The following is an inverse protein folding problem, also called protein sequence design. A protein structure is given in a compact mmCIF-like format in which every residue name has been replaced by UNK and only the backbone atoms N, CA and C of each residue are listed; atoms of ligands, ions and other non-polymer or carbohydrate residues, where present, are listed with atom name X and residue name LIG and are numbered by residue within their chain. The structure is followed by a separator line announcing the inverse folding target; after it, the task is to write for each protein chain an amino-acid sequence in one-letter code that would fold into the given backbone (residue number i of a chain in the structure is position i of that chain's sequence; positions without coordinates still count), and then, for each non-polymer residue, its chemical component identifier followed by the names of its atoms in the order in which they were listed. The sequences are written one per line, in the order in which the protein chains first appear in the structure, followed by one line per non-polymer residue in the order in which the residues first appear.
data_IF_318812752093
#
_entry.id   IF_318812752093
#
_cell.length_a   1.000
_cell.length_b   1.000
_cell.length_c   1.000
_cell.angle_alpha   90.00
_cell.angle_beta   90.00
_cell.angle_gamma   90.00
#
_symmetry.space_group_name_H-M   'P 1'
#
loop_
_entity.id
_entity.type
_entity.pdbx_description
1 polymer ?
#
# COMPACT_ATOMS: atom_id res chain seq x y z
N UNK A 1 54.82 50.75 -81.82
CA UNK A 1 55.83 50.02 -80.71
C UNK A 1 55.42 48.89 -80.79
N UNK A 2 57.01 47.76 -80.59
CA UNK A 2 57.08 46.64 -80.85
C UNK A 2 55.99 45.43 -80.46
N UNK A 3 55.67 44.50 -81.15
CA UNK A 3 55.84 43.18 -81.43
C UNK A 3 56.95 42.15 -80.63
N UNK A 4 56.39 41.16 -80.92
CA UNK A 4 57.49 40.06 -80.33
C UNK A 4 57.00 39.35 -78.75
N UNK A 5 56.54 38.37 -78.66
CA UNK A 5 56.42 36.59 -78.99
C UNK A 5 57.60 35.70 -78.73
N UNK A 6 57.43 34.96 -77.65
CA UNK A 6 58.14 33.61 -77.04
C UNK A 6 58.91 34.03 -75.95
N UNK A 7 59.34 32.52 -75.25
CA UNK A 7 59.34 31.07 -75.68
C UNK A 7 59.90 30.28 -73.85
N UNK A 8 58.64 29.39 -73.35
CA UNK A 8 58.90 27.92 -73.13
C UNK A 8 60.38 27.59 -72.98
N UNK A 9 60.48 27.08 -72.07
CA UNK A 9 61.42 25.38 -72.00
C UNK A 9 61.51 24.95 -70.64
N UNK A 10 60.74 23.80 -70.33
CA UNK A 10 61.18 22.73 -70.67
C UNK A 10 61.60 21.94 -69.40
N UNK A 11 60.97 20.98 -68.95
CA UNK A 11 61.51 19.55 -68.71
C UNK A 11 60.64 18.29 -68.80
N UNK A 12 60.21 17.76 -69.73
CA UNK A 12 59.44 16.15 -69.99
C UNK A 12 60.67 15.58 -69.18
N UNK A 13 59.73 14.91 -68.12
CA UNK A 13 60.37 13.10 -68.49
C UNK A 13 59.06 12.55 -67.81
N UNK A 14 58.43 11.59 -68.50
CA UNK A 14 57.83 10.38 -68.24
C UNK A 14 56.54 9.56 -67.62
N UNK A 15 55.70 9.64 -68.63
CA UNK A 15 54.47 8.88 -67.69
C UNK A 15 54.73 7.61 -67.39
N UNK A 16 54.30 7.06 -65.86
CA UNK A 16 53.83 5.95 -65.89
C UNK A 16 51.75 6.51 -66.49
N UNK A 17 51.86 5.98 -67.79
CA UNK A 17 50.27 5.49 -67.75
C UNK A 17 49.71 4.88 -66.97
N UNK A 18 49.65 5.74 -65.29
CA UNK A 18 48.42 4.53 -64.88
C UNK A 18 47.13 4.34 -65.52
N UNK A 19 46.89 3.13 -66.03
CA UNK A 19 45.51 2.57 -66.57
C UNK A 19 44.66 3.30 -66.17
N UNK A 20 43.91 4.22 -66.40
CA UNK A 20 42.68 4.68 -66.20
C UNK A 20 41.59 3.81 -65.94
N UNK A 21 41.28 2.70 -64.79
CA UNK A 21 40.60 1.71 -64.45
C UNK A 21 39.53 2.88 -64.57
N UNK A 22 38.58 3.28 -65.56
CA UNK A 22 37.25 3.76 -65.66
C UNK A 22 36.44 2.75 -64.59
N UNK A 23 36.15 2.59 -63.25
CA UNK A 23 35.12 1.86 -62.24
C UNK A 23 33.59 3.19 -62.85
N UNK A 24 32.48 2.23 -63.13
CA UNK A 24 31.47 2.49 -62.65
C UNK A 24 31.09 3.15 -61.47
N UNK A 25 30.66 3.78 -61.06
CA UNK A 25 29.90 4.36 -59.44
C UNK A 25 28.38 4.68 -59.55
N UNK A 26 27.74 3.91 -58.67
CA UNK A 26 26.52 4.55 -57.96
C UNK A 26 26.35 4.94 -57.28
N UNK A 27 26.39 6.18 -57.17
CA UNK A 27 25.86 7.63 -56.38
C UNK A 27 24.88 7.10 -55.46
N UNK A 28 23.99 6.83 -54.61
CA UNK A 28 23.66 7.34 -53.94
C UNK A 28 23.31 8.86 -52.24
N UNK A 29 22.10 9.62 -53.13
CA UNK A 29 22.43 10.39 -52.76
C UNK A 29 21.73 11.04 -51.27
N UNK A 30 21.43 10.54 -50.03
CA UNK A 30 20.23 10.98 -49.06
C UNK A 30 19.75 12.35 -48.70
N UNK A 31 18.94 12.52 -48.41
CA UNK A 31 18.35 13.79 -48.02
C UNK A 31 19.07 14.30 -47.08
N UNK A 32 19.72 13.77 -46.35
CA UNK A 32 20.70 14.48 -45.21
C UNK A 32 21.74 15.31 -45.93
N UNK A 33 21.73 14.90 -47.21
CA UNK A 33 23.55 15.06 -48.39
C UNK A 33 24.22 14.00 -47.87
N UNK A 34 24.38 12.96 -47.06
CA UNK A 34 25.16 12.03 -46.86
C UNK A 34 25.80 10.89 -48.60
N UNK A 35 26.40 10.67 -49.19
CA UNK A 35 26.91 9.82 -50.32
C UNK A 35 27.00 8.54 -50.26
N UNK A 36 26.43 7.32 -50.39
CA UNK A 36 26.87 6.21 -50.61
C UNK A 36 27.61 5.77 -51.94
N UNK A 37 28.17 4.95 -52.10
CA UNK A 37 29.00 4.68 -53.61
C UNK A 37 29.31 3.00 -53.29
N UNK A 38 28.52 2.99 -54.29
CA UNK A 38 28.66 1.66 -55.01
C UNK A 38 29.29 1.13 -56.04
N UNK A 39 30.82 0.54 -56.24
CA UNK A 39 31.33 0.19 -57.30
C UNK A 39 30.40 -0.47 -57.85
N UNK A 40 30.10 -0.60 -58.71
CA UNK A 40 28.90 -0.98 -59.75
C UNK A 40 29.81 -1.69 -60.96
N UNK A 41 29.88 -3.43 -61.27
CA UNK A 41 30.32 -4.19 -62.12
C UNK A 41 29.01 -5.28 -62.72
N UNK A 42 28.99 -5.50 -63.89
CA UNK A 42 28.00 -6.55 -64.48
C UNK A 42 26.18 -6.08 -63.57
N UNK A 43 26.48 -5.01 -63.39
CA UNK A 43 24.91 -4.61 -63.42
C UNK A 43 23.46 -4.41 -64.10
N UNK A 44 23.04 -5.43 -64.24
CA UNK A 44 22.16 -5.65 -65.46
C UNK A 44 20.86 -4.72 -65.42
N UNK A 45 20.00 -4.29 -63.76
CA UNK A 45 19.21 -3.37 -63.87
C UNK A 45 19.10 -2.97 -62.36
N UNK A 46 18.74 -1.78 -62.15
CA UNK A 46 18.14 -1.07 -60.68
C UNK A 46 16.94 -0.63 -60.54
N UNK A 47 16.05 -1.11 -59.68
CA UNK A 47 14.29 -1.19 -59.74
C UNK A 47 13.86 -0.49 -58.05
N UNK A 48 13.54 0.76 -57.84
CA UNK A 48 12.57 1.02 -56.93
C UNK A 48 11.50 0.15 -57.19
N UNK A 49 11.22 -0.13 -55.55
CA UNK A 49 9.77 -0.57 -55.25
C UNK A 49 9.16 0.09 -54.10
N UNK A 50 7.81 0.60 -54.20
CA UNK A 50 6.99 1.48 -53.63
C UNK A 50 6.70 -0.12 -52.55
N UNK A 51 6.95 0.28 -50.89
CA UNK A 51 6.25 -0.58 -50.10
C UNK A 51 4.78 -0.05 -50.01
N UNK A 52 3.81 0.00 -50.21
CA UNK A 52 2.32 0.23 -49.50
C UNK A 52 2.00 -0.75 -48.35
N UNK A 53 2.18 0.09 -47.18
CA UNK A 53 1.64 -0.56 -45.80
C UNK A 53 0.04 -0.22 -45.78
N UNK A 54 -0.46 -1.09 -45.15
CA UNK A 54 -2.15 -0.90 -44.62
C UNK A 54 -2.26 0.16 -43.84
N UNK A 55 -3.25 0.33 -43.55
CA UNK A 55 -4.04 1.39 -42.65
C UNK A 55 -4.12 1.04 -41.40
N UNK A 56 -3.64 1.21 -40.19
CA UNK A 56 -3.79 0.30 -38.74
C UNK A 56 -5.23 1.30 -38.24
N UNK A 57 -5.91 0.43 -37.40
CA UNK A 57 -6.85 0.76 -36.67
C UNK A 57 -6.97 0.19 -35.54
N UNK A 58 -6.49 0.87 -34.63
CA UNK A 58 -5.99 0.19 -32.78
C UNK A 58 -5.21 -0.90 -33.31
N UNK A 59 -3.89 -0.71 -33.91
CA UNK A 59 -2.85 -2.07 -34.37
C UNK A 59 -1.45 -1.15 -34.31
N UNK A 60 -0.90 -1.97 -33.84
CA UNK A 60 1.07 -1.72 -34.21
C UNK A 60 1.31 -2.98 -35.22
N UNK A 61 2.24 -2.28 -36.00
CA UNK A 61 2.89 -3.42 -37.31
C UNK A 61 4.74 -3.39 -37.01
N UNK A 62 5.41 -4.47 -36.59
CA UNK A 62 6.92 -4.13 -36.88
C UNK A 62 6.90 -4.92 -38.47
N UNK A 63 7.11 -4.12 -39.24
CA UNK A 63 7.23 -4.31 -40.96
C UNK A 63 5.95 -4.73 -41.53
N UNK A 64 5.60 -5.95 -41.79
CA UNK A 64 4.31 -6.30 -42.55
C UNK A 64 3.23 -7.13 -41.62
N UNK A 65 3.92 -7.33 -40.38
CA UNK A 65 3.85 -8.18 -38.80
C UNK A 65 2.72 -6.98 -38.43
N UNK A 66 0.89 -7.15 -38.61
CA UNK A 66 0.67 -6.46 -38.12
C UNK A 66 -0.41 -6.72 -36.53
N UNK A 67 -0.55 -6.71 -35.74
CA UNK A 67 -0.67 -7.00 -34.36
C UNK A 67 -1.88 -5.81 -33.74
N UNK A 68 -2.77 -6.42 -33.20
CA UNK A 68 -4.16 -5.62 -33.20
C UNK A 68 -3.51 -5.06 -31.09
N UNK A 69 -4.04 -3.86 -31.00
CA UNK A 69 -4.12 -3.63 -29.63
C UNK A 69 -5.02 -3.46 -28.70
N UNK A 70 -5.12 -4.38 -27.58
CA UNK A 70 -5.82 -4.81 -26.83
C UNK A 70 -6.38 -4.13 -25.65
N UNK A 71 -4.85 -3.99 -24.82
CA UNK A 71 -4.98 -3.24 -24.05
C UNK A 71 -3.76 -2.24 -23.62
N UNK A 72 -4.17 -1.65 -23.30
CA UNK A 72 -2.95 -0.25 -22.79
C UNK A 72 -3.07 0.27 -21.24
N UNK A 73 -2.17 0.19 -21.19
CA UNK A 73 -1.32 0.16 -19.26
C UNK A 73 -1.04 1.66 -19.09
N UNK A 74 -0.95 2.64 -19.07
CA UNK A 74 -0.66 3.71 -18.20
C UNK A 74 0.48 3.50 -16.96
N UNK A 75 1.63 4.24 -17.08
CA UNK A 75 2.25 4.44 -16.03
C UNK A 75 2.91 5.63 -15.98
N UNK A 76 2.24 6.47 -14.48
CA UNK A 76 2.64 7.73 -14.25
C UNK A 76 3.76 7.96 -13.68
N UNK A 77 4.41 9.17 -13.56
CA UNK A 77 5.65 9.62 -12.37
C UNK A 77 5.70 10.86 -12.96
N UNK A 78 6.18 11.70 -11.70
CA UNK A 78 6.06 13.19 -11.86
C UNK A 78 7.16 13.52 -13.22
N UNK A 79 8.31 12.62 -13.57
CA UNK A 79 9.24 13.14 -14.49
C UNK A 79 8.55 12.30 -15.84
N UNK A 80 7.70 11.41 -16.37
CA UNK A 80 7.65 10.91 -17.08
C UNK A 80 6.22 9.72 -16.93
N UNK A 81 6.21 9.65 -18.35
CA UNK A 81 3.96 9.00 -18.91
C UNK A 81 5.17 7.69 -19.45
N UNK A 82 4.67 6.42 -19.19
CA UNK A 82 4.87 5.26 -19.62
C UNK A 82 3.69 4.35 -20.31
N UNK A 83 3.34 4.51 -21.52
CA UNK A 83 2.29 3.61 -22.05
C UNK A 83 2.86 2.11 -22.71
N UNK A 84 2.46 1.02 -22.32
CA UNK A 84 3.01 0.12 -22.49
C UNK A 84 1.58 -0.42 -23.30
N UNK A 85 1.41 -1.28 -24.52
CA UNK A 85 0.33 -1.80 -25.28
C UNK A 85 0.06 -3.32 -25.23
N UNK A 86 -0.51 -4.03 -25.40
CA UNK A 86 -0.53 -5.62 -25.20
C UNK A 86 -1.83 -5.92 -26.53
N UNK A 87 -1.64 -6.88 -27.17
CA UNK A 87 -2.04 -7.73 -27.74
C UNK A 87 -3.19 -8.79 -27.38
N UNK A 88 -2.74 -8.70 -26.27
CA UNK A 88 -3.59 -9.54 -24.85
C UNK A 88 -4.54 -8.55 -24.28
N UNK A 89 -5.81 -8.95 -24.02
CA UNK A 89 -7.35 -8.72 -23.42
C UNK A 89 -7.31 -8.91 -21.89
N UNK A 90 -6.59 -9.81 -21.23
CA UNK A 90 -6.61 -9.89 -20.05
C UNK A 90 -5.27 -9.80 -19.57
N UNK A 91 -4.56 -8.64 -18.88
CA UNK A 91 -3.42 -8.46 -18.64
C UNK A 91 -3.43 -8.70 -17.15
N UNK A 92 -2.67 -9.74 -16.46
CA UNK A 92 -2.58 -9.84 -15.39
C UNK A 92 -1.44 -9.18 -14.78
N UNK A 93 -0.75 -9.38 -13.60
CA UNK A 93 0.57 -8.21 -12.94
C UNK A 93 1.67 -9.09 -14.20
N UNK A 94 1.97 -10.62 -14.11
CA UNK A 94 3.00 -11.38 -15.04
C UNK A 94 3.24 -10.30 -16.64
N UNK A 95 1.89 -10.17 -16.88
CA UNK A 95 2.20 -9.95 -18.17
C UNK A 95 2.35 -8.54 -18.08
N UNK A 96 1.42 -7.45 -17.31
CA UNK A 96 1.98 -6.57 -17.02
C UNK A 96 3.81 -5.92 -17.08
N UNK A 97 4.68 -6.82 -16.78
CA UNK A 97 6.01 -6.53 -16.93
C UNK A 97 6.66 -7.12 -17.96
N UNK A 98 5.89 -7.52 -19.62
CA UNK A 98 6.17 -7.85 -20.56
C UNK A 98 4.96 -7.20 -21.63
N UNK A 99 5.08 -5.71 -21.62
CA UNK A 99 4.45 -5.17 -23.05
C UNK A 99 5.42 -5.59 -24.29
N UNK A 100 4.14 -5.59 -25.58
CA UNK A 100 4.76 -5.88 -26.64
C UNK A 100 5.44 -4.60 -27.18
N UNK A 101 5.01 -3.00 -26.98
CA UNK A 101 5.18 -2.30 -26.86
C UNK A 101 5.34 -1.36 -26.04
N UNK A 102 6.74 -0.75 -25.63
CA UNK A 102 6.59 0.45 -24.65
C UNK A 102 6.89 1.96 -25.17
N UNK A 103 5.74 2.75 -25.11
CA UNK A 103 6.59 4.55 -25.13
C UNK A 103 6.48 5.04 -23.99
N UNK A 104 7.54 5.88 -23.92
CA UNK A 104 8.41 6.66 -22.43
C UNK A 104 8.14 7.83 -22.96
N UNK A 105 7.37 8.91 -22.50
CA UNK A 105 7.53 10.06 -22.52
C UNK A 105 7.88 11.09 -21.62
N UNK A 106 9.03 11.87 -21.83
CA UNK A 106 8.52 13.05 -20.62
C UNK A 106 6.93 13.74 -19.63
N UNK A 107 6.90 14.15 -19.05
CA UNK A 107 5.39 13.75 -18.42
C UNK A 107 5.11 15.68 -19.35
N UNK A 108 6.00 16.16 -19.79
CA UNK A 108 5.89 17.53 -20.17
C UNK A 108 5.85 17.59 -22.18
N UNK A 109 6.32 16.10 -22.58
CA UNK A 109 5.70 16.42 -24.19
C UNK A 109 4.36 15.54 -24.28
N UNK A 110 3.73 14.71 -23.42
CA UNK A 110 2.46 14.10 -23.61
C UNK A 110 1.16 15.46 -24.17
N UNK A 111 1.07 14.97 -25.06
CA UNK A 111 0.11 15.99 -26.51
C UNK A 111 1.28 17.12 -27.22
N UNK A 112 1.94 16.94 -27.39
CA UNK A 112 2.95 17.39 -28.28
C UNK A 112 2.97 16.31 -29.35
N UNK A 113 4.09 16.43 -30.45
CA UNK A 113 4.76 15.65 -31.60
C UNK A 113 5.87 15.70 -31.38
N UNK A 114 6.63 14.33 -31.00
CA UNK A 114 7.92 14.32 -30.71
C UNK A 114 9.05 13.52 -31.56
N UNK A 115 9.42 13.78 -31.76
CA UNK A 115 10.95 13.43 -32.47
C UNK A 115 11.81 12.34 -32.19
N UNK A 116 11.78 11.39 -32.61
CA UNK A 116 12.03 10.28 -31.56
C UNK A 116 13.99 10.64 -31.35
N UNK A 117 14.84 11.08 -32.11
CA UNK A 117 15.99 11.13 -32.15
C UNK A 117 16.29 12.21 -31.12
N UNK A 118 15.77 13.13 -30.39
CA UNK A 118 15.71 14.52 -29.74
C UNK A 118 15.10 13.26 -28.25
N UNK A 119 13.86 12.52 -28.20
CA UNK A 119 13.44 12.44 -27.39
C UNK A 119 14.17 11.29 -26.27
N UNK A 120 15.32 10.94 -27.21
CA UNK A 120 16.31 9.50 -26.46
C UNK A 120 17.15 10.39 -25.61
N UNK A 121 17.81 11.95 -25.95
CA UNK A 121 18.24 13.03 -25.25
C UNK A 121 17.49 13.41 -23.45
N UNK A 122 15.79 13.08 -23.52
CA UNK A 122 15.28 13.79 -22.60
C UNK A 122 15.23 12.41 -21.44
N UNK A 123 15.49 11.35 -22.13
CA UNK A 123 15.34 9.88 -20.88
C UNK A 123 14.16 9.58 -21.65
N UNK A 124 13.18 9.48 -22.53
CA UNK A 124 12.31 8.93 -23.44
C UNK A 124 12.82 7.62 -24.43
N UNK A 125 11.78 6.30 -24.63
CA UNK A 125 11.99 5.89 -25.63
C UNK A 125 10.83 4.97 -26.33
N UNK A 126 10.71 4.23 -27.36
CA UNK A 126 9.92 3.52 -27.94
C UNK A 126 10.81 2.36 -27.99
N UNK A 127 10.13 1.28 -27.86
CA UNK A 127 10.31 -0.14 -27.73
C UNK A 127 9.79 -1.22 -27.87
N UNK A 128 9.85 -1.52 -28.78
CA UNK A 128 8.57 -3.53 -29.39
C UNK A 128 9.74 -4.33 -29.20
N UNK A 129 9.37 -5.13 -28.18
CA UNK A 129 10.08 -6.72 -27.72
C UNK A 129 11.22 -5.69 -27.31
N UNK A 130 12.79 -6.62 -27.54
CA UNK A 130 13.69 -6.17 -27.39
C UNK A 130 13.99 -5.20 -28.00
N UNK A 131 13.79 -4.47 -29.52
CA UNK A 131 14.02 -3.64 -30.11
C UNK A 131 13.78 -1.97 -29.86
N UNK A 132 14.80 -1.18 -29.97
CA UNK A 132 14.43 0.10 -29.56
C UNK A 132 14.70 1.26 -30.33
N UNK A 133 13.62 1.91 -31.38
CA UNK A 133 13.31 2.86 -32.25
C UNK A 133 13.97 4.30 -32.06
N UNK A 134 14.43 4.59 -32.65
CA UNK A 134 15.25 6.05 -32.37
C UNK A 134 14.94 7.01 -33.40
N UNK A 135 14.77 6.83 -34.51
CA UNK A 135 14.12 7.78 -35.63
C UNK A 135 12.75 7.42 -35.95
N UNK A 136 12.03 8.71 -36.40
CA UNK A 136 10.53 8.76 -36.31
C UNK A 136 10.26 9.83 -35.80
N UNK A 137 8.46 9.73 -35.88
CA UNK A 137 7.61 10.86 -34.96
C UNK A 137 6.81 10.03 -34.88
N UNK A 138 6.57 10.48 -32.98
CA UNK A 138 5.60 9.73 -31.90
C UNK A 138 4.84 10.82 -31.59
N UNK A 139 3.50 10.63 -31.30
CA UNK A 139 2.40 11.63 -30.43
C UNK A 139 1.71 11.07 -29.95
N UNK A 140 1.49 11.11 -28.04
CA UNK A 140 0.65 10.11 -27.13
C UNK A 140 -0.13 11.80 -26.61
N UNK A 141 -1.59 11.33 -27.17
CA UNK A 141 -2.38 12.10 -26.29
C UNK A 141 -3.60 11.83 -25.82
N UNK A 142 -3.70 12.61 -24.72
CA UNK A 142 -5.39 12.14 -23.95
C UNK A 142 -6.56 13.07 -24.69
N UNK A 143 -7.42 12.34 -24.06
CA UNK A 143 -8.64 13.52 -24.54
C UNK A 143 -9.00 14.20 -23.68
N UNK A 144 -10.08 15.19 -24.01
CA UNK A 144 -10.47 15.86 -22.92
C UNK A 144 -10.62 15.78 -21.52
N UNK A 145 -11.08 14.28 -20.97
CA UNK A 145 -11.35 13.91 -20.14
C UNK A 145 -10.65 12.79 -19.13
N UNK A 146 -9.29 12.83 -20.28
CA UNK A 146 -8.04 11.40 -19.72
C UNK A 146 -8.86 10.44 -19.43
N UNK A 147 -10.28 9.73 -20.42
CA UNK A 147 -10.90 8.49 -20.70
C UNK A 147 -10.20 8.02 -21.41
N UNK A 148 -9.29 8.37 -22.81
CA UNK A 148 -9.11 7.65 -24.25
C UNK A 148 -7.67 8.02 -24.33
N UNK A 149 -7.09 7.27 -24.65
CA UNK A 149 -5.25 8.34 -25.69
C UNK A 149 -5.34 7.58 -26.46
N UNK A 150 -4.61 8.64 -27.64
CA UNK A 150 -4.21 8.36 -28.70
C UNK A 150 -2.90 8.52 -28.35
N UNK A 151 -1.94 6.99 -29.45
CA UNK A 151 -1.01 6.78 -29.34
C UNK A 151 -0.55 6.16 -31.37
N UNK A 152 0.01 7.54 -31.79
CA UNK A 152 0.26 7.53 -33.28
C UNK A 152 1.77 7.66 -33.21
N UNK A 153 2.30 6.42 -33.69
CA UNK A 153 3.84 6.23 -34.24
C UNK A 153 4.04 5.92 -35.82
N UNK A 154 5.10 6.87 -36.03
CA UNK A 154 6.03 6.23 -37.42
C UNK A 154 7.30 6.38 -36.84
N UNK A 155 7.74 4.97 -37.46
CA UNK A 155 9.56 4.75 -36.90
C UNK A 155 10.27 3.85 -37.26
N UNK A 156 11.11 4.46 -37.85
CA UNK A 156 12.22 3.34 -38.87
C UNK A 156 13.48 3.02 -38.07
N UNK A 157 14.25 2.00 -37.48
CA UNK A 157 15.33 1.50 -37.73
C UNK A 157 16.07 0.87 -38.83
N UNK A 158 17.16 1.26 -39.48
CA UNK A 158 17.80 0.40 -40.53
C UNK A 158 16.70 0.27 -41.83
N UNK A 159 16.37 -1.21 -41.72
CA UNK A 159 15.55 -1.91 -42.96
C UNK A 159 14.26 -2.44 -42.21
N UNK A 160 13.99 -2.16 -40.87
CA UNK A 160 12.45 -2.27 -40.02
C UNK A 160 11.99 -0.96 -40.00
N UNK A 161 11.03 -1.14 -39.93
CA UNK A 161 9.77 -0.10 -40.08
C UNK A 161 8.48 -0.27 -38.78
N UNK A 162 8.35 0.22 -37.81
CA UNK A 162 7.56 0.46 -36.82
C UNK A 162 6.75 1.50 -36.74
N UNK A 163 5.10 1.00 -36.91
CA UNK A 163 4.02 1.82 -36.80
C UNK A 163 3.08 1.45 -35.88
N UNK A 164 2.18 2.58 -35.14
CA UNK A 164 1.34 2.17 -34.05
C UNK A 164 0.13 3.10 -34.30
N UNK A 165 -1.18 2.78 -34.47
CA UNK A 165 -2.61 3.30 -34.30
C UNK A 165 -3.04 3.05 -33.65
N UNK A 166 -3.16 4.02 -32.46
CA UNK A 166 -4.44 3.45 -31.02
C UNK A 166 -5.19 4.96 -30.47
N UNK A 167 -6.50 4.42 -31.01
CA UNK A 167 -7.43 5.70 -29.70
C UNK A 167 -8.53 4.48 -28.95
N UNK A 168 -8.22 4.60 -27.61
CA UNK A 168 -9.31 3.78 -27.27
C UNK A 168 -8.95 4.10 -25.56
N UNK A 169 -9.57 3.01 -24.82
CA UNK A 169 -9.44 3.36 -22.92
C UNK A 169 -8.40 2.83 -22.89
N UNK A 170 -7.37 3.19 -21.49
CA UNK A 170 -6.43 2.98 -20.96
C UNK A 170 -6.65 2.49 -19.26
N UNK A 171 -5.63 1.68 -19.28
CA UNK A 171 -5.96 1.56 -17.27
C UNK A 171 -4.46 1.74 -17.07
N UNK A 172 -4.66 2.03 -15.50
CA UNK A 172 -3.03 2.69 -14.59
C UNK A 172 -2.65 1.40 -14.25
N UNK A 173 -1.20 1.52 -14.20
CA UNK A 173 0.02 0.65 -13.49
C UNK A 173 0.71 1.46 -12.77
N UNK A 174 0.77 1.02 -11.14
CA UNK A 174 1.75 1.31 -10.49
C UNK A 174 2.96 0.45 -9.74
N UNK A 175 4.24 0.74 -9.48
CA UNK A 175 5.10 0.61 -8.61
C UNK A 175 4.81 0.66 -7.22
N UNK A 176 4.73 -0.61 -6.95
CA UNK A 176 4.87 -0.95 -5.60
C UNK A 176 5.54 -2.34 -5.37
N UNK A 177 6.02 -1.77 -3.52
CA UNK A 177 7.10 -2.56 -2.76
C UNK A 177 6.45 -3.93 -2.57
N UNK A 178 5.09 -4.06 -2.32
CA UNK A 178 3.84 -4.79 -1.70
C UNK A 178 5.14 -4.90 -0.01
N UNK A 179 5.47 -3.97 0.30
CA UNK A 179 5.73 -3.79 1.79
C UNK A 179 5.23 -2.86 2.49
N UNK A 180 5.49 -3.15 3.67
CA UNK A 180 5.39 -1.83 5.30
C UNK A 180 6.42 -2.17 5.77
N UNK A 181 7.11 -0.74 6.88
CA UNK A 181 7.95 -0.58 7.21
C UNK A 181 7.77 0.23 8.61
N UNK A 182 8.22 -0.18 9.54
CA UNK A 182 8.22 1.02 10.45
C UNK A 182 9.61 1.48 10.93
N UNK A 183 9.64 2.35 11.06
CA UNK A 183 10.71 3.42 11.99
C UNK A 183 10.53 3.64 13.34
N UNK A 184 11.48 3.15 13.74
CA UNK A 184 11.23 3.60 15.71
C UNK A 184 11.51 4.36 15.93
N UNK A 185 11.63 4.83 17.70
CA UNK A 185 12.01 6.35 17.92
C UNK A 185 13.52 6.49 18.44
N UNK A 186 14.23 5.12 17.94
CA UNK A 186 15.23 4.63 17.99
C UNK A 186 16.33 4.88 16.55
N UNK A 187 14.96 5.45 15.83
CA UNK A 187 15.64 5.42 14.19
C UNK A 187 15.88 3.67 13.92
N UNK A 188 15.24 2.65 14.23
CA UNK A 188 15.61 1.33 13.94
C UNK A 188 14.64 1.40 12.58
N UNK A 189 14.96 0.87 11.68
CA UNK A 189 13.79 0.64 10.55
C UNK A 189 13.64 -0.84 10.64
N UNK A 190 11.93 -1.46 10.73
CA UNK A 190 11.77 -2.77 10.78
C UNK A 190 11.46 -2.85 8.94
N UNK A 191 11.09 -3.58 8.41
CA UNK A 191 10.38 -3.94 6.90
C UNK A 191 9.78 -5.25 6.81
N UNK A 192 8.43 -5.10 6.60
CA UNK A 192 7.82 -6.58 6.12
C UNK A 192 7.03 -6.58 4.44
N UNK A 193 7.17 -7.81 4.39
CA UNK A 193 6.40 -8.05 2.90
C UNK A 193 4.86 -8.10 3.51
N UNK A 194 4.04 -7.44 2.81
CA UNK A 194 2.52 -7.40 2.72
C UNK A 194 2.22 -9.03 2.25
N UNK A 195 1.61 -9.86 2.99
CA UNK A 195 1.19 -11.34 2.48
C UNK A 195 -0.06 -11.07 2.63
N UNK A 196 -1.08 -10.48 3.49
CA UNK A 196 -2.46 -10.41 2.76
C UNK A 196 -2.69 -8.83 3.51
N UNK A 197 -4.18 -8.87 2.14
CA UNK A 197 -4.52 -7.44 2.00
C UNK A 197 -6.01 -7.81 2.26
N UNK A 198 -6.62 -7.18 3.26
CA UNK A 198 -8.06 -7.15 3.44
C UNK A 198 -8.95 -5.58 3.49
N UNK A 199 -10.39 -5.95 2.65
CA UNK A 199 -10.80 -4.84 2.55
C UNK A 199 -12.15 -4.75 2.81
N UNK A 200 -13.18 -4.06 3.46
CA UNK A 200 -14.14 -3.79 4.13
C UNK A 200 -14.63 -2.72 3.47
N UNK A 201 -15.91 -3.13 2.50
CA UNK A 201 -16.89 -1.79 1.59
C UNK A 201 -17.67 -1.15 2.37
N UNK A 202 -18.08 -0.72 2.31
CA UNK A 202 -18.58 0.97 3.22
C UNK A 202 -19.85 0.17 2.81
N UNK A 203 -21.01 0.21 3.81
CA UNK A 203 -22.68 -0.54 4.06
C UNK A 203 -23.46 0.61 3.66
N UNK A 204 -23.22 1.43 3.86
CA UNK A 204 -23.95 3.09 3.14
C UNK A 204 -23.21 3.89 2.59
N UNK A 205 -24.08 4.63 1.81
CA UNK A 205 -22.88 6.09 1.15
C UNK A 205 -22.78 6.85 1.81
N UNK A 206 -21.18 7.10 1.85
CA UNK A 206 -20.64 8.13 2.69
C UNK A 206 -20.13 7.63 3.72
N UNK A 207 -19.88 6.60 4.05
CA UNK A 207 -19.18 5.58 4.76
C UNK A 207 -17.93 5.28 4.20
N UNK A 208 -16.77 5.03 4.82
CA UNK A 208 -15.37 5.18 4.17
C UNK A 208 -15.50 3.89 4.19
N UNK A 209 -14.41 3.57 3.21
CA UNK A 209 -13.58 2.14 2.75
C UNK A 209 -12.52 1.93 3.82
N UNK A 210 -12.31 0.76 4.51
CA UNK A 210 -11.41 0.06 5.20
C UNK A 210 -10.11 -0.54 4.69
N UNK A 211 -9.34 -0.38 4.41
CA UNK A 211 -7.69 -1.56 4.26
C UNK A 211 -7.25 -1.83 5.65
N UNK A 212 -7.08 -3.26 5.32
CA UNK A 212 -5.56 -3.69 6.65
C UNK A 212 -4.85 -4.84 5.94
N UNK A 213 -3.47 -4.31 6.48
CA UNK A 213 -2.19 -5.38 5.77
C UNK A 213 -1.57 -5.87 6.57
N UNK A 214 -1.07 -7.03 6.46
CA UNK A 214 -0.11 -7.75 7.58
C UNK A 214 0.87 -8.56 6.90
N UNK A 215 1.90 -9.16 7.39
CA UNK A 215 3.10 -10.03 7.14
C UNK A 215 2.62 -11.35 7.61
N UNK A 216 1.38 -11.88 7.54
CA UNK A 216 1.04 -13.27 7.27
C UNK A 216 0.02 -13.21 6.36
N UNK A 217 -0.29 -14.83 5.25
CA UNK A 217 -1.01 -15.45 5.16
C UNK A 217 -2.34 -15.68 5.49
N UNK A 218 -3.42 -15.01 5.44
CA UNK A 218 -4.66 -14.49 6.30
C UNK A 218 -6.13 -15.39 5.71
N UNK A 219 -6.76 -15.87 5.88
CA UNK A 219 -8.30 -16.15 5.09
C UNK A 219 -9.44 -15.08 5.99
N UNK A 220 -9.39 -14.76 7.31
CA UNK A 220 -9.78 -13.78 8.37
C UNK A 220 -9.29 -13.00 9.04
N UNK A 221 -9.78 -11.87 9.40
CA UNK A 221 -9.73 -10.81 9.95
C UNK A 221 -8.39 -11.52 11.46
N UNK A 222 -9.15 -12.34 12.07
CA UNK A 222 -8.05 -12.67 13.60
C UNK A 222 -7.21 -13.42 12.93
N UNK A 223 -6.97 -14.27 11.88
CA UNK A 223 -5.77 -14.59 11.34
C UNK A 223 -4.35 -13.77 11.35
N UNK A 224 -4.71 -12.14 11.50
CA UNK A 224 -3.90 -11.28 11.69
C UNK A 224 -2.87 -11.14 12.66
N UNK A 225 -3.48 -11.85 14.12
CA UNK A 225 -3.26 -12.12 15.11
C UNK A 225 -1.76 -12.55 15.22
N UNK A 226 -1.99 -13.48 14.16
CA UNK A 226 -0.70 -14.48 14.03
C UNK A 226 0.67 -13.75 13.52
N UNK A 227 0.75 -12.31 13.06
CA UNK A 227 1.12 -11.57 12.55
C UNK A 227 2.64 -11.06 13.32
N UNK A 228 3.14 -10.06 12.87
CA UNK A 228 4.37 -9.74 13.70
C UNK A 228 3.47 -7.96 13.84
N UNK A 229 3.24 -7.44 12.49
CA UNK A 229 2.66 -6.26 12.68
C UNK A 229 1.31 -6.19 11.94
N UNK A 230 0.85 -5.12 11.21
CA UNK A 230 -0.58 -4.91 10.66
C UNK A 230 -0.52 -3.93 10.86
N UNK A 231 -0.94 -2.94 9.71
CA UNK A 231 -1.68 -1.78 9.41
C UNK A 231 -2.91 -1.49 8.76
N UNK A 232 -4.02 -0.54 9.60
CA UNK A 232 -5.50 -0.11 8.96
C UNK A 232 -5.69 0.89 8.97
N UNK A 233 -6.27 0.93 7.81
CA UNK A 233 -6.72 2.50 7.84
C UNK A 233 -8.14 2.72 6.82
N UNK A 234 -9.06 3.96 7.61
CA UNK A 234 -9.69 3.60 6.65
C UNK A 234 -9.77 5.17 5.77
N UNK A 235 -10.11 5.22 4.45
CA UNK A 235 -10.26 6.63 3.64
C UNK A 235 -11.98 6.91 3.44
N UNK A 236 -12.40 8.05 3.67
CA UNK A 236 -13.84 8.54 3.58
C UNK A 236 -13.70 8.39 1.66
N UNK A 237 -15.08 8.39 1.42
CA UNK A 237 -15.68 8.01 0.21
C UNK A 237 -15.13 8.97 -0.69
N UNK A 238 -15.41 10.36 -0.20
CA UNK A 238 -15.12 11.77 -1.10
C UNK A 238 -13.69 11.18 -1.22
N UNK A 239 -12.47 10.99 -0.74
CA UNK A 239 -11.05 10.72 -1.22
C UNK A 239 -10.77 9.87 -1.77
N UNK A 240 -11.71 8.59 -1.31
CA UNK A 240 -11.24 7.06 -1.95
C UNK A 240 -11.14 7.25 -3.52
N UNK A 241 -9.80 7.17 -4.03
CA UNK A 241 -9.39 7.02 -5.72
C UNK A 241 -9.49 8.53 -5.65
N UNK A 242 -9.30 9.73 -5.20
CA UNK A 242 -9.56 10.84 -5.66
C UNK A 242 -8.68 12.03 -4.55
N UNK A 243 -7.38 11.55 -5.24
CA UNK A 243 -6.21 11.99 -4.98
C UNK A 243 -5.60 12.07 -3.78
N UNK A 244 -4.63 12.73 -3.12
CA UNK A 244 -4.07 12.01 -1.64
C UNK A 244 -4.99 13.01 -0.46
N UNK A 245 -4.97 12.27 0.52
CA UNK A 245 -4.88 12.68 2.29
C UNK A 245 -4.49 12.94 2.64
N UNK A 246 -3.79 14.00 3.14
CA UNK A 246 -3.03 15.10 3.89
C UNK A 246 -3.29 14.57 5.67
N UNK A 247 -2.67 13.88 6.10
CA UNK A 247 -3.31 13.60 7.65
C UNK A 247 -3.05 14.40 8.55
N UNK A 248 -2.27 15.43 8.63
CA UNK A 248 -2.14 16.82 9.17
C UNK A 248 -2.90 17.77 9.51
N UNK A 249 -4.04 17.63 8.35
CA UNK A 249 -5.13 18.74 8.01
C UNK A 249 -6.18 17.93 7.40
N UNK A 250 -6.13 16.85 7.21
CA UNK A 250 -7.77 16.10 6.70
C UNK A 250 -8.29 14.92 7.74
N UNK A 251 -8.02 15.30 9.60
CA UNK A 251 -8.37 14.39 10.20
C UNK A 251 -10.07 13.72 9.91
N UNK A 252 -10.85 14.45 9.59
CA UNK A 252 -11.99 13.81 9.16
C UNK A 252 -12.29 12.76 7.62
N UNK A 253 -10.75 12.31 6.93
CA UNK A 253 -11.18 11.88 6.06
C UNK A 253 -10.40 10.62 6.44
N UNK A 254 -9.87 10.30 7.62
CA UNK A 254 -9.46 8.86 7.15
C UNK A 254 -9.65 8.20 8.89
N UNK A 255 -8.35 7.19 9.31
CA UNK A 255 -8.32 6.43 10.42
C UNK A 255 -7.29 5.88 10.21
N UNK A 256 -6.34 6.01 11.23
CA UNK A 256 -4.98 5.10 11.24
C UNK A 256 -5.08 3.91 12.46
N UNK A 257 -4.36 2.87 12.14
CA UNK A 257 -3.52 2.20 13.31
C UNK A 257 -2.40 1.14 12.90
N UNK A 258 -1.47 1.61 13.13
CA UNK A 258 -0.26 0.69 13.31
C UNK A 258 -0.38 -0.60 14.60
N UNK A 259 -0.35 -2.00 14.42
CA UNK A 259 -0.30 -2.68 15.39
C UNK A 259 0.73 -3.91 15.26
N UNK A 260 1.25 -3.69 16.50
CA UNK A 260 2.23 -4.32 16.83
C UNK A 260 2.48 -5.28 17.95
N UNK A 261 1.96 -6.40 17.30
CA UNK A 261 1.30 -8.09 18.06
C UNK A 261 2.36 -8.07 18.76
N UNK A 262 3.46 -8.09 18.68
CA UNK A 262 4.97 -8.96 19.94
C UNK A 262 4.88 -7.81 21.24
N UNK A 263 4.04 -6.84 20.85
CA UNK A 263 3.57 -5.90 21.80
C UNK A 263 2.52 -5.83 22.74
N UNK A 264 1.56 -5.93 21.62
CA UNK A 264 -0.22 -6.22 21.67
C UNK A 264 -0.52 -4.60 21.35
N UNK A 265 0.45 -3.94 21.10
CA UNK A 265 0.24 -2.26 21.49
C UNK A 265 -0.35 -1.84 19.99
N UNK A 266 -1.55 -0.88 19.79
CA UNK A 266 -2.21 0.03 19.19
C UNK A 266 -1.58 1.12 18.98
N UNK A 267 -1.22 2.10 17.75
CA UNK A 267 -0.74 2.92 17.73
C UNK A 267 -1.58 4.02 16.93
N UNK A 268 -2.56 5.11 17.02
CA UNK A 268 -3.30 5.21 16.34
C UNK A 268 -3.40 7.23 16.23
N UNK A 269 -2.57 7.78 17.12
CA UNK A 269 -2.21 9.18 17.03
C UNK A 269 -1.27 9.51 15.96
N UNK A 270 -2.10 9.91 15.25
CA UNK A 270 -1.04 10.45 13.72
C UNK A 270 -0.64 11.95 14.35
N UNK A 271 0.21 12.22 13.45
CA UNK A 271 0.69 13.73 13.99
C UNK A 271 0.50 14.70 12.68
N UNK A 272 1.39 13.79 11.27
CA UNK A 272 1.36 13.92 9.98
C UNK A 272 1.57 12.89 9.18
N UNK A 273 1.45 13.33 7.87
CA UNK A 273 1.22 12.20 6.76
C UNK A 273 0.16 12.26 5.34
N UNK A 274 0.30 11.32 4.56
CA UNK A 274 -0.35 11.52 3.57
C UNK A 274 -1.08 9.35 3.30
N UNK A 275 -1.94 10.02 2.67
CA UNK A 275 -2.98 8.17 2.43
C UNK A 275 -3.18 8.73 0.73
N UNK A 276 -2.25 7.89 -0.39
CA UNK A 276 -3.48 8.22 -1.87
C UNK A 276 -3.56 6.47 -2.12
N UNK A 277 -5.08 6.70 -2.38
CA UNK A 277 -5.48 5.32 -2.92
C UNK A 277 -5.86 5.54 -4.70
N UNK A 278 -5.48 4.77 -5.55
CA UNK A 278 -6.04 4.73 -6.82
C UNK A 278 -6.68 3.55 -7.20
N UNK A 279 -7.08 3.36 -8.78
CA UNK A 279 -7.70 2.49 -9.51
C UNK A 279 -6.49 1.80 -10.20
N UNK A 280 -5.98 0.58 -10.49
CA UNK A 280 -5.52 -0.06 -11.46
C UNK A 280 -6.01 -0.73 -12.04
N UNK A 281 -5.01 -1.21 -13.08
CA UNK A 281 -5.58 -2.67 -13.78
C UNK A 281 -6.52 -3.66 -13.26
N UNK A 282 -6.88 -4.60 -14.09
CA UNK A 282 -7.89 -5.77 -13.51
C UNK A 282 -8.59 -5.60 -12.07
N UNK A 283 -8.89 -4.27 -11.61
CA UNK A 283 -9.40 -4.20 -10.50
C UNK A 283 -8.50 -4.14 -9.35
N UNK A 284 -7.14 -4.16 -9.36
CA UNK A 284 -6.49 -4.07 -8.46
C UNK A 284 -6.63 -2.31 -7.91
N UNK A 285 -5.89 -2.14 -6.76
CA UNK A 285 -5.62 -0.72 -6.12
C UNK A 285 -4.31 -0.58 -5.70
N UNK A 286 -4.09 0.13 -5.90
CA UNK A 286 -2.93 1.24 -5.56
C UNK A 286 -2.79 1.89 -4.19
N UNK A 287 -1.76 1.65 -3.26
CA UNK A 287 -2.12 2.22 -1.92
C UNK A 287 -0.38 2.74 -1.78
N UNK A 288 -0.61 4.04 -1.15
CA UNK A 288 1.22 4.60 -0.75
C UNK A 288 0.28 5.31 0.78
N UNK A 289 0.88 5.13 1.52
CA UNK A 289 1.23 5.77 2.71
C UNK A 289 1.89 5.59 3.64
N UNK A 290 2.19 7.09 4.42
CA UNK A 290 3.42 7.34 4.85
C UNK A 290 2.89 8.82 6.41
N UNK A 291 2.83 7.66 7.65
CA UNK A 291 2.34 8.25 8.56
C UNK A 291 3.23 8.52 9.51
N UNK A 292 3.58 9.68 10.19
CA UNK A 292 4.45 10.24 11.52
C UNK A 292 3.35 9.87 12.83
N UNK A 293 3.63 9.38 13.44
CA UNK A 293 2.69 9.26 14.90
C UNK A 293 3.23 10.62 15.82
N UNK A 294 2.65 10.39 16.96
CA UNK A 294 3.10 11.84 17.95
C UNK A 294 3.87 11.49 19.04
N UNK A 295 4.57 9.97 19.10
CA UNK A 295 5.35 9.26 19.66
C UNK A 295 7.09 9.53 18.94
N UNK A 296 6.59 10.04 17.28
CA UNK A 296 8.03 10.15 16.61
C UNK A 296 8.21 9.14 15.49
N UNK A 297 7.40 7.47 16.01
CA UNK A 297 7.41 6.42 14.67
C UNK A 297 6.98 7.33 13.71
N UNK A 298 7.65 5.85 12.78
CA UNK A 298 7.09 6.75 11.13
C UNK A 298 6.85 5.35 10.86
N UNK A 299 5.89 5.12 9.81
CA UNK A 299 4.90 3.95 9.30
C UNK A 299 4.60 4.08 7.99
N UNK A 300 5.16 3.57 7.04
CA UNK A 300 5.14 3.30 5.47
C UNK A 300 4.82 2.15 5.10
N UNK A 301 3.44 2.48 3.79
CA UNK A 301 3.22 0.74 2.77
C UNK A 301 2.82 1.51 1.61
N UNK A 302 3.24 0.72 0.79
CA UNK A 302 2.85 1.00 -0.44
C UNK A 302 3.09 -0.93 -1.01
N UNK A 303 1.47 -0.66 -1.53
CA UNK A 303 1.13 -1.77 -2.20
C UNK A 303 0.73 -1.72 -3.37
N UNK A 304 0.25 -2.52 -3.91
CA UNK A 304 -0.76 -2.56 -5.17
C UNK A 304 -1.04 -4.09 -6.09
N UNK A 305 -2.12 -4.67 -5.53
CA UNK A 305 -2.45 -5.57 -5.83
C UNK A 305 -4.44 -5.72 -5.48
N UNK A 306 -4.97 -6.94 -5.50
CA UNK A 306 -6.66 -6.87 -4.86
C UNK A 306 -6.86 -7.06 -3.50
N UNK A 307 -8.18 -7.01 -3.05
CA UNK A 307 -7.97 -7.18 -1.50
C UNK A 307 -9.17 -8.32 -1.70
N UNK A 308 -8.99 -9.22 -0.41
CA UNK A 308 -9.91 -10.38 -0.09
C UNK A 308 -10.64 -9.40 0.56
N UNK A 309 -12.27 -9.51 0.42
CA UNK A 309 -13.15 -8.71 1.21
C UNK A 309 -13.33 -9.46 2.71
N UNK A 310 -13.88 -8.63 3.46
CA UNK A 310 -13.99 -9.00 4.86
C UNK A 310 -15.24 -7.73 5.75
N UNK A 311 -16.21 -8.76 6.74
CA UNK A 311 -17.46 -7.88 6.93
C UNK A 311 -16.90 -6.71 7.94
N UNK A 312 -15.87 -7.22 9.07
CA UNK A 312 -15.41 -6.33 9.94
C UNK A 312 -13.80 -6.57 9.81
N UNK A 313 -13.21 -5.32 10.37
CA UNK A 313 -11.62 -5.61 11.04
C UNK A 313 -11.85 -5.34 12.17
N UNK A 314 -12.68 -5.57 13.16
CA UNK A 314 -12.02 -5.59 14.74
C UNK A 314 -11.49 -6.62 15.11
N UNK A 315 -11.75 -8.10 14.83
CA UNK A 315 -10.53 -9.20 15.00
C UNK A 315 -9.23 -9.13 14.83
N UNK A 316 -8.90 -7.76 14.19
CA UNK A 316 -7.40 -8.00 13.83
C UNK A 316 -6.97 -7.12 15.43
N UNK A 317 -8.03 -6.20 15.84
CA UNK A 317 -7.20 -5.86 17.19
C UNK A 317 -6.78 -6.49 18.54
N UNK A 318 -5.81 -6.35 18.68
CA UNK A 318 -5.27 -7.55 19.48
C UNK A 318 -5.84 -7.58 20.88
N UNK A 319 -6.07 -7.98 21.78
CA UNK A 319 -6.43 -8.28 23.09
C UNK A 319 -5.38 -7.38 23.90
N UNK A 320 -5.19 -6.74 24.81
CA UNK A 320 -4.56 -5.87 24.97
C UNK A 320 -3.19 -6.86 25.91
N UNK A 321 -4.04 -7.86 26.78
CA UNK A 321 -3.22 -8.94 27.24
C UNK A 321 -3.77 -10.35 26.60
N UNK A 322 -2.45 -11.37 26.91
CA UNK A 322 -2.85 -12.31 26.46
C UNK A 322 -3.74 -13.46 26.84
N UNK A 323 -4.30 -14.59 26.24
CA UNK A 323 -5.63 -15.19 26.61
C UNK A 323 -4.93 -16.03 28.32
N UNK A 324 -5.58 -15.57 29.45
CA UNK A 324 -5.27 -16.50 30.55
C UNK A 324 -4.26 -15.61 31.06
N UNK A 325 -4.08 -14.62 30.72
CA UNK A 325 -3.06 -13.46 32.01
C UNK A 325 -3.72 -12.01 32.20
N UNK A 326 -2.57 -11.53 33.04
CA UNK A 326 -3.11 -9.94 33.40
C UNK A 326 -1.67 -9.48 33.65
N UNK A 327 -2.08 -8.20 33.20
CA UNK A 327 -1.18 -7.37 33.25
C UNK A 327 -1.12 -6.16 34.10
N UNK A 328 -0.64 -5.59 34.70
CA UNK A 328 -0.39 -4.46 35.75
C UNK A 328 0.82 -3.32 35.65
N UNK A 329 0.48 -2.58 35.47
CA UNK A 329 0.97 -1.10 35.45
C UNK A 329 1.09 -0.47 36.14
N UNK A 330 2.50 0.25 36.91
CA UNK A 330 2.35 1.59 37.66
C UNK A 330 1.92 2.76 37.24
N UNK A 331 2.33 3.72 38.35
CA UNK A 331 1.84 5.13 37.73
C UNK A 331 2.22 5.79 37.03
N UNK A 332 3.28 5.58 36.21
CA UNK A 332 4.02 5.88 35.25
C UNK A 332 3.52 5.51 33.52
N UNK A 333 2.67 4.32 34.12
CA UNK A 333 2.34 3.45 33.14
C UNK A 333 3.28 2.69 32.38
N UNK A 334 4.39 2.55 33.40
CA UNK A 334 4.97 1.36 32.66
C UNK A 334 4.75 0.15 33.27
N UNK A 335 4.99 -0.96 32.58
CA UNK A 335 4.22 -2.93 33.12
C UNK A 335 5.29 -3.06 34.03
N UNK A 336 4.67 -3.37 35.40
CA UNK A 336 5.37 -4.12 36.85
C UNK A 336 5.33 -5.23 37.20
N UNK A 337 3.98 -5.77 36.52
CA UNK A 337 4.12 -7.48 36.23
C UNK A 337 3.10 -7.96 35.34
N UNK A 338 3.87 -9.30 35.12
CA UNK A 338 3.02 -9.78 34.22
C UNK A 338 2.64 -11.31 34.68
N UNK A 339 1.46 -11.84 34.79
CA UNK A 339 1.44 -13.62 35.35
C UNK A 339 0.24 -14.12 34.39
N UNK A 340 0.42 -15.36 34.00
CA UNK A 340 -0.38 -16.43 33.77
C UNK A 340 -1.47 -16.82 34.43
N UNK A 341 -2.83 -17.15 34.72
CA UNK A 341 -3.33 -16.75 34.64
C UNK A 341 -3.71 -19.14 34.82
N UNK A 342 -4.12 -19.56 36.06
CA UNK A 342 -4.00 -21.02 36.07
C UNK A 342 -5.36 -21.20 36.87
N UNK A 343 -6.04 -22.44 37.51
CA UNK A 343 -6.88 -22.85 38.35
C UNK A 343 -7.59 -21.67 38.86
N UNK A 344 -8.98 -20.95 38.43
CA UNK A 344 -9.59 -19.89 38.83
C UNK A 344 -11.08 -20.32 39.37
N UNK A 345 -11.41 -19.15 40.36
CA UNK A 345 -12.67 -19.87 40.84
C UNK A 345 -13.78 -19.09 41.17
N UNK A 346 -15.42 -19.26 41.54
CA UNK A 346 -16.15 -18.29 41.57
C UNK A 346 -17.18 -18.78 41.97
N UNK A 347 -17.62 -17.62 43.06
CA UNK A 347 -18.11 -17.28 44.21
C UNK A 347 -19.89 -16.91 43.15
N UNK A 348 -20.70 -17.47 43.46
CA UNK A 348 -22.21 -16.95 43.38
C UNK A 348 -22.54 -16.53 44.88
N UNK A 349 -23.59 -15.47 44.56
CA UNK A 349 -24.01 -15.02 45.91
C UNK A 349 -25.31 -13.78 45.88
N UNK A 350 -26.40 -13.83 46.35
CA UNK A 350 -27.88 -13.27 45.80
C UNK A 350 -27.57 -12.31 44.42
N UNK A 351 -27.39 -13.52 43.08
CA UNK A 351 -27.46 -12.90 41.74
C UNK A 351 -26.26 -12.31 41.50
N UNK A 352 -25.14 -11.98 42.41
CA UNK A 352 -23.86 -11.52 42.02
C UNK A 352 -22.81 -12.80 41.97
N UNK A 353 -21.89 -12.53 41.04
CA UNK A 353 -20.43 -13.44 40.50
C UNK A 353 -19.42 -12.86 40.96
N UNK A 354 -18.75 -13.60 41.81
CA UNK A 354 -17.41 -13.22 42.15
C UNK A 354 -16.72 -14.00 41.12
N UNK A 355 -15.42 -13.13 40.41
CA UNK A 355 -14.58 -14.25 39.78
C UNK A 355 -13.36 -13.39 40.57
N UNK A 356 -12.66 -15.03 41.02
CA UNK A 356 -11.09 -14.88 41.48
C UNK A 356 -9.77 -15.50 40.54
N UNK A 357 -9.72 -14.95 39.99
CA UNK A 357 -8.61 -15.08 39.05
C UNK A 357 -7.15 -15.12 39.31
N UNK A 358 -6.70 -16.21 39.47
CA UNK A 358 -5.41 -16.80 40.41
C UNK A 358 -3.92 -17.14 39.94
N UNK A 359 -2.74 -16.36 39.83
CA UNK A 359 -1.65 -16.55 39.10
C UNK A 359 -1.39 -18.41 39.00
N UNK A 360 -1.11 -18.48 38.23
CA UNK A 360 -0.02 -19.80 37.76
C UNK A 360 0.33 -20.15 38.95
N UNK A 361 0.43 -21.40 40.05
CA UNK A 361 1.25 -22.15 40.62
C UNK A 361 0.59 -21.32 42.28
N UNK A 362 -0.40 -20.53 42.00
CA UNK A 362 -0.77 -19.53 43.26
C UNK A 362 -1.76 -20.19 43.98
N UNK A 363 -2.23 -20.08 45.04
CA UNK A 363 -3.22 -20.68 45.62
C UNK A 363 -4.37 -19.67 45.68
N UNK A 364 -5.64 -19.88 46.70
CA UNK A 364 -7.08 -19.24 46.50
C UNK A 364 -6.49 -17.71 47.38
N UNK A 365 -6.21 -17.99 48.09
CA UNK A 365 -5.77 -16.88 49.35
C UNK A 365 -4.56 -15.74 48.93
N UNK A 366 -3.91 -15.92 47.27
CA UNK A 366 -2.56 -15.27 46.81
C UNK A 366 -3.52 -14.11 46.84
N UNK A 367 -2.39 -12.74 47.49
CA UNK A 367 -2.09 -11.17 47.13
C UNK A 367 -2.39 -10.60 45.90
N UNK A 368 -1.90 -11.70 44.80
CA UNK A 368 -1.65 -11.07 43.77
C UNK A 368 -2.86 -11.96 42.31
N UNK A 369 -4.08 -12.57 43.52
CA UNK A 369 -5.08 -12.59 42.60
C UNK A 369 -5.84 -11.54 42.39
N UNK A 370 -6.66 -11.86 41.04
CA UNK A 370 -7.72 -10.43 40.61
C UNK A 370 -8.94 -11.11 41.20
N UNK A 371 -9.65 -10.16 41.96
CA UNK A 371 -10.97 -10.33 42.31
C UNK A 371 -12.09 -9.41 41.47
N UNK A 372 -12.81 -9.92 40.34
CA UNK A 372 -14.16 -9.12 39.78
C UNK A 372 -15.42 -9.69 39.94
N UNK A 373 -15.95 -8.83 40.81
CA UNK A 373 -17.45 -9.33 40.96
C UNK A 373 -18.48 -8.38 40.41
N UNK A 374 -19.01 -8.95 39.69
CA UNK A 374 -20.44 -8.40 39.29
C UNK A 374 -21.75 -8.98 39.18
N UNK A 375 -22.76 -8.02 38.83
CA UNK A 375 -24.54 -8.55 38.75
C UNK A 375 -24.39 -9.70 37.29
N UNK A 376 -25.38 -10.05 37.56
CA UNK A 376 -26.14 -11.46 37.00
C UNK A 376 -26.54 -10.46 35.85
N UNK A 377 -27.10 -9.56 35.34
CA UNK A 377 -27.28 -8.50 34.23
C UNK A 377 -25.90 -8.12 33.56
N UNK A 378 -24.46 -8.38 34.12
CA UNK A 378 -23.77 -7.88 33.10
C UNK A 378 -22.78 -8.77 32.52
N UNK A 379 -23.15 -10.29 32.88
CA UNK A 379 -22.76 -11.48 32.04
C UNK A 379 -23.53 -11.67 30.97
N UNK A 380 -22.88 -11.64 29.86
CA UNK A 380 -23.40 -11.33 28.38
C UNK A 380 -23.85 -10.12 27.87
N UNK A 381 -23.75 -9.00 28.85
CA UNK A 381 -24.26 -7.86 28.17
C UNK A 381 -23.07 -7.31 27.04
N UNK A 382 -22.50 -7.55 26.87
CA UNK A 382 -21.43 -7.07 25.72
C UNK A 382 -20.38 -6.25 26.37
N UNK A 383 -19.46 -5.30 25.56
CA UNK A 383 -18.86 -4.78 26.54
C UNK A 383 -19.19 -3.53 27.10
N UNK A 384 -18.70 -2.98 28.60
CA UNK A 384 -19.50 -2.14 29.76
C UNK A 384 -18.42 -1.04 29.69
N UNK A 385 -18.88 0.12 29.47
CA UNK A 385 -18.40 1.30 29.40
C UNK A 385 -18.25 1.25 31.63
N UNK A 386 -17.44 1.23 31.96
CA UNK A 386 -17.14 1.38 33.73
C UNK A 386 -17.21 2.58 34.37
N UNK A 387 -17.22 3.81 33.00
CA UNK A 387 -17.12 4.84 33.70
C UNK A 387 -19.19 5.48 33.78
N UNK A 388 -19.95 4.57 33.08
CA UNK A 388 -21.02 5.07 32.88
C UNK A 388 -21.66 3.82 33.30
N UNK A 389 -21.34 2.65 34.08
CA UNK A 389 -22.04 1.80 34.68
C UNK A 389 -23.26 2.08 35.23
N UNK A 390 -24.19 3.34 35.91
CA UNK A 390 -25.11 3.75 36.17
C UNK A 390 -25.04 3.69 37.59
N UNK A 391 -26.56 3.37 38.82
CA UNK A 391 -26.35 3.02 39.94
C UNK A 391 -26.76 2.17 40.43
N UNK A 392 -27.41 1.15 39.35
CA UNK A 392 -28.17 -0.13 39.69
C UNK A 392 -27.58 -1.21 39.76
N UNK A 393 -26.40 -1.28 39.03
CA UNK A 393 -25.55 -2.27 38.35
C UNK A 393 -24.08 -3.11 39.24
N UNK A 394 -23.77 -4.26 39.28
CA UNK A 394 -22.82 -4.32 40.69
C UNK A 394 -21.58 -4.30 39.61
N UNK A 395 -20.50 -3.79 39.98
CA UNK A 395 -19.33 -4.38 39.78
C UNK A 395 -18.17 -3.97 40.66
N UNK A 396 -17.62 -4.52 41.31
CA UNK A 396 -16.53 -4.23 41.96
C UNK A 396 -14.83 -5.33 41.49
N UNK A 397 -13.56 -4.48 41.65
CA UNK A 397 -12.60 -5.04 41.19
C UNK A 397 -11.72 -4.56 42.57
N UNK A 398 -10.68 -6.02 42.81
CA UNK A 398 -9.85 -5.75 43.84
C UNK A 398 -8.59 -6.27 43.35
N UNK A 399 -7.36 -5.96 43.29
CA UNK A 399 -6.06 -6.15 43.10
C UNK A 399 -5.36 -5.74 44.41
N UNK A 400 -4.80 -6.99 45.17
CA UNK A 400 -4.25 -6.50 46.46
C UNK A 400 -2.79 -5.85 46.33
N UNK A 401 -2.12 -6.75 45.48
CA UNK A 401 -0.65 -6.64 45.35
C UNK A 401 -0.63 -5.20 44.60
N UNK A 402 -1.34 -4.65 43.94
CA UNK A 402 -1.15 -3.50 43.26
C UNK A 402 -1.70 -2.31 43.91
N UNK A 403 -2.66 -2.85 44.92
CA UNK A 403 -3.32 -1.40 45.55
C UNK A 403 -4.79 -1.04 45.13
N UNK A 404 -5.14 -1.83 43.75
CA UNK A 404 -6.60 -1.11 43.08
C UNK A 404 -7.39 -1.57 44.33
N UNK A 405 -8.24 -1.28 44.23
CA UNK A 405 -9.90 -1.20 44.65
C UNK A 405 -10.90 0.04 44.03
N UNK A 406 -11.50 -0.61 43.05
CA UNK A 406 -13.07 0.10 42.71
C UNK A 406 -14.58 -0.25 42.55
N UNK A 407 -15.10 0.15 42.70
CA UNK A 407 -16.38 -0.31 43.17
C UNK A 407 -17.40 0.40 42.99
N UNK A 408 -18.43 -0.08 41.81
CA UNK A 408 -19.90 0.85 41.40
C UNK A 408 -20.69 1.15 42.46
N UNK A 409 -21.19 2.03 42.57
CA UNK A 409 -22.46 2.99 43.10
C UNK A 409 -23.23 1.75 43.78
N UNK A 410 -23.71 0.91 43.08
CA UNK A 410 -24.38 -0.61 43.66
C UNK A 410 -23.96 -1.35 44.53
N UNK A 411 -22.72 -1.85 44.10
CA UNK A 411 -21.73 -2.38 45.12
C UNK A 411 -21.80 -2.11 46.36
N UNK A 412 -21.49 -0.58 46.93
CA UNK A 412 -21.05 0.06 48.09
C UNK A 412 -21.96 1.40 48.54
N UNK A 413 -23.02 1.38 47.93
CA UNK A 413 -24.08 2.40 48.18
C UNK A 413 -23.73 3.86 47.87
N UNK A 414 -22.58 4.12 46.85
CA UNK A 414 -21.90 5.05 46.23
C UNK A 414 -20.89 5.87 47.40
N UNK A 415 -20.52 5.11 48.19
CA UNK A 415 -19.56 5.53 49.01
C UNK A 415 -17.69 4.49 48.54
N UNK A 416 -18.41 3.75 47.68
CA UNK A 416 -17.03 3.49 47.34
C UNK A 416 -16.20 4.58 46.08
N UNK A 417 -14.93 3.66 45.62
CA UNK A 417 -14.36 4.30 44.53
C UNK A 417 -15.00 4.16 43.22
N UNK A 418 -15.59 4.70 42.98
CA UNK A 418 -16.64 4.82 41.64
C UNK A 418 -15.84 4.74 40.24
N UNK A 419 -15.41 4.34 39.40
CA UNK A 419 -14.31 3.55 38.51
C UNK A 419 -14.59 5.13 37.19
N UNK A 420 -14.09 5.63 36.88
CA UNK A 420 -14.63 6.74 35.91
C UNK A 420 -13.53 6.67 34.87
N UNK A 421 -13.27 5.53 34.24
CA UNK A 421 -12.45 4.98 32.84
C UNK A 421 -12.77 3.39 33.00
N UNK A 422 -11.94 2.82 32.28
CA UNK A 422 -12.33 1.46 31.85
C UNK A 422 -13.22 0.62 30.98
N UNK A 423 -12.95 -0.21 30.50
CA UNK A 423 -14.49 -1.37 29.93
C UNK A 423 -14.00 -2.77 30.59
N UNK A 424 -15.52 -3.29 30.22
CA UNK A 424 -15.25 -4.63 31.08
C UNK A 424 -16.17 -5.81 30.26
N UNK A 425 -15.96 -6.70 29.80
CA UNK A 425 -16.69 -7.74 29.17
C UNK A 425 -16.71 -9.19 29.70
N UNK A 426 -17.88 -9.56 30.41
CA UNK A 426 -17.95 -10.81 31.03
C UNK A 426 -18.54 -11.58 30.09
N UNK A 427 -18.41 -12.64 29.52
CA UNK A 427 -19.30 -13.61 28.41
C UNK A 427 -19.36 -15.35 29.02
N UNK A 428 -19.85 -15.94 29.12
CA UNK A 428 -20.39 -17.32 29.32
C UNK A 428 -21.08 -17.65 28.39
N UNK A 429 -20.19 -18.86 27.36
CA UNK A 429 -20.94 -19.90 26.54
C UNK A 429 -21.56 -21.21 27.43
N UNK A 430 -22.16 -21.69 25.93
CA UNK A 430 -23.24 -22.53 26.12
C UNK A 430 -22.52 -24.10 27.48
N UNK A 431 -21.49 -24.06 27.38
CA UNK A 431 -20.44 -25.12 27.93
C UNK A 431 -19.72 -24.60 29.47
N UNK A 432 -20.57 -23.36 29.65
CA UNK A 432 -19.80 -22.77 31.07
C UNK A 432 -18.48 -22.27 30.86
N UNK A 433 -18.26 -22.19 30.27
CA UNK A 433 -16.61 -21.19 29.96
C UNK A 433 -17.29 -20.28 29.99
N UNK A 434 -16.15 -19.13 30.55
CA UNK A 434 -16.65 -17.69 30.73
C UNK A 434 -14.93 -17.15 30.27
N UNK A 435 -15.48 -16.29 29.80
CA UNK A 435 -14.50 -15.06 28.83
C UNK A 435 -14.40 -14.22 29.79
N UNK A 436 -13.53 -13.38 30.55
CA UNK A 436 -13.43 -11.90 30.95
C UNK A 436 -12.18 -10.89 30.70
N UNK A 437 -12.74 -9.75 30.28
CA UNK A 437 -11.87 -9.28 29.39
C UNK A 437 -11.85 -7.80 30.56
N UNK A 438 -11.25 -7.19 31.03
CA UNK A 438 -11.05 -5.75 32.20
C UNK A 438 -9.84 -5.01 31.55
N UNK A 439 -10.26 -3.64 31.24
CA UNK A 439 -9.00 -2.91 31.25
C UNK A 439 -9.36 -1.77 32.24
N UNK A 440 -8.55 -1.36 32.86
CA UNK A 440 -9.11 -0.25 33.96
C UNK A 440 -7.64 0.34 34.71
N UNK A 441 -7.90 1.55 34.83
CA UNK A 441 -6.89 2.39 35.64
C UNK A 441 -7.64 2.52 36.99
N UNK A 442 -6.77 2.62 38.25
CA UNK A 442 -6.89 3.09 39.07
C UNK A 442 -6.94 4.46 39.17
N UNK A 443 -8.69 5.17 38.88
CA UNK A 443 -8.69 6.59 38.87
C UNK A 443 -10.35 6.47 39.02
N UNK A 444 -11.04 7.21 39.83
CA UNK A 444 -12.01 6.86 40.46
C UNK A 444 -12.92 8.19 40.80
N UNK A 445 -13.90 8.56 41.31
CA UNK A 445 -15.11 9.62 42.01
C UNK A 445 -15.59 8.85 43.37
N UNK A 446 -15.64 9.71 44.06
CA UNK A 446 -16.28 9.78 45.14
C UNK A 446 -16.96 10.84 45.85
N UNK A 447 -16.96 10.70 47.10
CA UNK A 447 -18.10 11.98 47.56
C UNK A 447 -17.19 12.59 47.90
N UNK A 448 -15.44 12.57 47.87
CA UNK A 448 -14.31 13.33 48.76
C UNK A 448 -13.48 13.52 47.43
N UNK A 449 -13.49 13.32 46.01
CA UNK A 449 -12.76 13.88 44.47
C UNK A 449 -13.25 13.20 43.65
N UNK A 450 -13.66 14.04 42.47
CA UNK A 450 -13.47 13.54 41.15
C UNK A 450 -12.93 12.76 40.12
N UNK A 451 -11.99 12.52 40.90
CA UNK A 451 -10.80 11.96 40.05
C UNK A 451 -9.42 11.68 40.60
N UNK A 452 -9.98 10.73 41.92
CA UNK A 452 -8.97 10.12 42.79
C UNK A 452 -8.02 8.90 42.34
N UNK A 453 -7.30 8.47 43.29
CA UNK A 453 -6.39 7.44 42.78
C UNK A 453 -5.59 7.49 41.74
N UNK A 454 -4.00 6.77 41.82
CA UNK A 454 -2.94 6.81 41.59
C UNK A 454 -2.20 6.76 40.23
N UNK A 455 -3.09 6.27 39.21
CA UNK A 455 -2.81 6.10 37.81
C UNK A 455 -2.36 4.93 37.60
N UNK A 456 -2.24 3.67 38.63
CA UNK A 456 -2.01 2.49 38.12
C UNK A 456 -3.23 1.51 37.82
N UNK A 457 -2.76 0.72 36.58
CA UNK A 457 -3.52 0.16 35.77
C UNK A 457 -3.13 -1.72 35.29
N UNK A 458 -4.81 -1.93 35.41
CA UNK A 458 -4.64 -3.13 35.51
C UNK A 458 -5.38 -3.51 34.17
N UNK A 459 -4.74 -4.88 33.30
CA UNK A 459 -5.28 -5.34 32.15
C UNK A 459 -5.64 -7.09 31.98
N UNK A 460 -6.38 -7.05 31.86
CA UNK A 460 -6.96 -8.92 32.57
C UNK A 460 -7.72 -9.11 30.81
N UNK A 461 -7.37 -10.52 30.79
CA UNK A 461 -7.69 -11.52 29.19
C UNK A 461 -7.98 -13.00 30.53
N UNK A 462 -9.30 -13.04 30.66
CA UNK A 462 -9.38 -14.57 30.96
C UNK A 462 -10.12 -15.13 30.36
N UNK A 463 -10.34 -16.55 29.74
CA UNK A 463 -11.01 -17.53 29.04
C UNK A 463 -10.60 -19.22 30.23
N UNK A 464 -11.63 -19.46 30.31
CA UNK A 464 -12.03 -21.08 30.73
C UNK A 464 -13.06 -21.22 32.21
N UNK A 465 -13.26 -22.43 32.36
CA UNK A 465 -13.84 -22.81 33.67
C UNK A 465 -13.40 -22.55 34.82
N UNK A 466 -14.79 -22.05 35.90
CA UNK A 466 -14.30 -21.72 37.32
C UNK A 466 -14.57 -23.03 37.92
N UNK A 467 -13.84 -22.93 39.16
CA UNK A 467 -14.04 -24.14 40.30
C UNK A 467 -14.53 -23.45 41.08
N UNK A 468 -15.53 -23.95 42.23
CA UNK A 468 -16.26 -23.60 43.10
C UNK A 468 -15.12 -22.80 44.45
N UNK A 469 -15.09 -21.60 44.68
CA UNK A 469 -14.95 -21.30 45.64
C UNK A 469 -14.80 -21.59 46.70
#
# INVERSE_FOLDING_TARGET
MKKTVLTMLCLMAMGASYAQTTKRIMTVQQKDGTKVEYKVDNVERVSFSERTYAELDNQWALNENVNDVKTVLLKETDEYSSFMLYSAENVTSDLALQPDVTVTLPAASVGQEVDLATLAEAGGKLVCGDREFKKGALKVKFDKFKKNVTVSVEAEDGADDFRCEYTGTFSCTYDASNTFSVTDTEQATTSFSVLSALCVQPSATGEPTNFAFADVEAQAPADFLNAKAAVWFSVSAAKLYNGTVDMATEADSYTFRYIDYATRTVYDKVKSGSITTAQGFGGQTYVSLEAVLEDGRTVSLSYFGTFAAAESLDEIIPSVVAENEYKYYNSDGELSITRQLGTSYMKENNGNFTFYLIPEGDGKTSSDRVEVNVGSDLINAGEIDLANIGQEKVFDIKYNAGGIQLQSYAACHGYGNMPNNGTLTVSKDENGVYEILLDITNKYTNSYTSNGGDNTRIVVNYKGTFEKY
#
